data_IF_176928945713
#
_entry.id   IF_176928945713
#
_cell.length_a   1.000
_cell.length_b   1.000
_cell.length_c   1.000
_cell.angle_alpha   90.00
_cell.angle_beta   90.00
_cell.angle_gamma   90.00
#
_symmetry.space_group_name_H-M   'P 1'
#
loop_
_entity.id
_entity.type
_entity.pdbx_description
1 polymer ?
#
# COMPACT_ATOMS: atom_id res chain seq x y z
N UNK A 1 -18.40 26.81 13.56
CA UNK A 1 -19.01 26.56 12.11
C UNK A 1 -18.20 26.86 11.09
N UNK A 2 -17.73 28.23 11.24
CA UNK A 2 -17.34 28.90 10.09
C UNK A 2 -16.14 28.68 10.18
N UNK A 3 -14.97 27.85 11.01
CA UNK A 3 -13.84 27.94 10.73
C UNK A 3 -13.29 26.56 9.84
N UNK A 4 -14.31 25.54 9.51
CA UNK A 4 -13.86 24.23 8.79
C UNK A 4 -13.44 24.23 7.63
N UNK A 5 -14.69 25.27 6.97
CA UNK A 5 -14.88 25.16 5.65
C UNK A 5 -13.85 25.98 5.13
N UNK A 6 -13.10 26.64 5.67
CA UNK A 6 -11.52 27.49 5.03
C UNK A 6 -10.57 26.62 4.99
N UNK A 7 -10.43 25.54 6.28
CA UNK A 7 -8.89 24.87 6.18
C UNK A 7 -9.12 24.03 5.19
N UNK A 8 -10.41 23.54 4.54
CA UNK A 8 -10.54 22.25 3.50
C UNK A 8 -10.27 22.83 1.95
N UNK A 9 -10.70 24.51 1.35
CA UNK A 9 -10.32 24.99 0.72
C UNK A 9 -8.86 25.09 0.73
N UNK A 10 -8.39 25.71 1.64
CA UNK A 10 -6.92 25.89 2.04
C UNK A 10 -5.98 24.89 1.19
N UNK A 11 -7.14 23.69 1.84
CA UNK A 11 -5.90 22.37 1.69
C UNK A 11 -6.06 21.91 -0.06
N UNK A 12 -7.43 22.12 -0.41
CA UNK A 12 -8.01 21.85 -1.98
C UNK A 12 -6.71 23.12 -2.85
N UNK A 13 -6.91 24.15 -2.25
CA UNK A 13 -5.56 25.41 -3.38
C UNK A 13 -4.43 24.26 -3.55
N UNK A 14 -3.68 24.20 -1.96
CA UNK A 14 -2.53 23.22 -2.06
C UNK A 14 -2.52 22.66 -2.52
N UNK A 15 -3.45 21.42 -3.21
CA UNK A 15 -3.43 20.24 -3.71
C UNK A 15 -3.52 20.55 -5.12
N UNK A 16 -4.09 21.73 -5.41
CA UNK A 16 -4.12 22.01 -6.93
C UNK A 16 -3.23 22.24 -7.42
N UNK A 17 -2.22 22.74 -6.49
CA UNK A 17 -1.01 23.73 -6.60
C UNK A 17 0.43 22.30 -6.69
N UNK A 18 -0.24 20.92 -6.30
CA UNK A 18 0.77 20.33 -6.06
C UNK A 18 1.91 20.45 -4.84
N UNK A 19 1.31 21.82 -4.20
CA UNK A 19 2.23 22.08 -3.01
C UNK A 19 1.62 20.90 -1.73
N UNK A 20 2.14 19.79 -1.90
CA UNK A 20 1.64 18.62 -1.09
C UNK A 20 2.34 18.95 0.41
N UNK A 21 3.84 19.24 0.68
CA UNK A 21 4.43 19.55 1.83
C UNK A 21 3.82 20.76 2.45
N UNK A 22 3.21 21.72 2.08
CA UNK A 22 2.73 22.63 2.50
C UNK A 22 0.89 22.18 3.29
N UNK A 23 0.33 21.38 2.73
CA UNK A 23 -0.74 20.54 3.51
C UNK A 23 -0.55 20.22 4.54
N UNK A 24 0.44 19.34 4.98
CA UNK A 24 1.34 18.20 5.97
C UNK A 24 1.66 19.90 6.98
N UNK A 25 2.55 20.55 6.69
CA UNK A 25 2.57 21.63 7.23
C UNK A 25 1.34 22.32 8.02
N UNK A 26 0.30 23.03 7.21
CA UNK A 26 -0.70 23.47 7.06
C UNK A 26 -1.24 22.76 8.28
N UNK A 27 -1.50 21.51 8.17
CA UNK A 27 -2.59 20.65 9.10
C UNK A 27 -1.97 20.37 10.48
N UNK A 28 -1.04 20.38 10.33
CA UNK A 28 -0.23 20.32 11.85
C UNK A 28 -0.27 21.75 12.55
N UNK A 29 -0.17 22.46 12.00
CA UNK A 29 0.10 24.13 12.37
C UNK A 29 -1.33 24.03 12.78
N UNK A 30 -2.42 23.37 12.60
CA UNK A 30 -4.08 24.34 12.20
C UNK A 30 -4.54 23.26 13.68
N UNK A 31 -3.44 22.71 13.94
CA UNK A 31 -4.24 21.33 14.94
C UNK A 31 -5.43 20.89 14.62
N UNK A 32 -5.69 20.16 12.76
CA UNK A 32 -6.88 19.87 12.46
C UNK A 32 -7.45 18.95 12.53
N UNK A 33 -7.79 18.34 13.10
CA UNK A 33 -8.03 17.20 13.92
C UNK A 33 -9.28 16.12 13.06
N UNK A 34 -10.09 17.12 12.40
CA UNK A 34 -11.16 16.62 11.46
C UNK A 34 -10.98 16.42 10.14
N UNK A 35 -9.24 16.52 9.62
CA UNK A 35 -9.08 16.59 8.16
C UNK A 35 -9.63 15.17 7.60
N UNK A 36 -10.39 15.26 6.58
CA UNK A 36 -10.44 13.64 5.97
C UNK A 36 -9.40 13.38 4.82
N UNK A 37 -8.23 13.22 5.31
CA UNK A 37 -7.16 12.75 4.38
C UNK A 37 -7.36 11.73 3.72
N UNK A 38 -8.48 10.92 3.74
CA UNK A 38 -8.55 9.45 2.99
C UNK A 38 -9.50 10.33 1.65
N UNK A 39 -10.58 11.37 2.03
CA UNK A 39 -11.31 12.27 0.79
C UNK A 39 -10.27 12.73 -0.12
N UNK A 40 -9.10 13.49 0.81
CA UNK A 40 -8.37 14.55 0.10
C UNK A 40 -7.30 13.05 -0.62
N UNK A 41 -7.00 12.03 -0.20
CA UNK A 41 -5.98 11.16 -1.00
C UNK A 41 -6.66 10.84 -2.36
N UNK A 42 -7.92 10.31 -2.16
CA UNK A 42 -8.81 9.55 -3.37
C UNK A 42 -8.90 10.94 -4.26
N UNK A 43 -9.16 12.35 -3.93
CA UNK A 43 -9.03 13.07 -4.70
C UNK A 43 -7.62 13.21 -5.43
N UNK A 44 -6.73 12.98 -5.18
CA UNK A 44 -5.48 13.39 -5.43
C UNK A 44 -5.21 12.26 -6.76
N UNK A 45 -5.16 11.08 -5.93
CA UNK A 45 -4.79 9.95 -6.85
C UNK A 45 -5.94 10.12 -7.82
N UNK A 46 -6.96 10.50 -8.25
CA UNK A 46 -7.63 10.76 -9.21
C UNK A 46 -7.14 11.22 -10.30
N UNK A 47 -6.11 12.42 -9.65
CA UNK A 47 -5.74 13.73 -10.67
C UNK A 47 -4.39 13.39 -11.06
N UNK A 48 -3.48 13.21 -10.35
CA UNK A 48 -1.75 12.63 -9.81
C UNK A 48 -1.61 11.74 -9.26
N UNK A 49 -1.49 10.67 -9.45
CA UNK A 49 -1.09 9.46 -8.51
C UNK A 49 -0.03 9.32 -8.47
N UNK A 50 1.32 9.84 -8.24
CA UNK A 50 2.57 10.15 -8.51
C UNK A 50 2.55 11.23 -7.02
N UNK A 51 1.87 12.03 -7.36
CA UNK A 51 1.77 13.28 -6.23
C UNK A 51 1.27 12.60 -5.45
N UNK A 52 0.19 11.46 -5.21
CA UNK A 52 -0.98 11.09 -3.89
C UNK A 52 0.08 10.13 -3.51
N UNK A 53 1.37 9.51 -4.01
CA UNK A 53 2.00 8.42 -3.69
C UNK A 53 3.49 9.75 -2.57
N UNK A 54 3.87 10.44 -2.86
CA UNK A 54 4.31 11.08 -1.83
C UNK A 54 3.65 11.75 -0.59
N UNK A 55 2.58 12.28 -1.23
CA UNK A 55 1.21 13.05 -0.08
C UNK A 55 1.41 11.86 1.14
N UNK A 56 0.90 10.29 0.77
CA UNK A 56 0.63 9.98 1.38
C UNK A 56 1.54 8.94 2.30
N UNK A 57 2.88 8.90 1.74
CA UNK A 57 4.40 8.83 2.65
C UNK A 57 4.54 10.09 3.51
N UNK A 58 4.06 11.29 2.92
CA UNK A 58 4.41 12.37 4.08
C UNK A 58 3.28 12.16 5.34
N UNK A 59 1.65 11.48 4.93
CA UNK A 59 0.84 11.47 6.37
C UNK A 59 0.99 10.07 7.18
N UNK A 60 2.30 9.40 6.15
CA UNK A 60 2.25 8.37 7.35
C UNK A 60 3.84 8.42 8.18
N UNK A 61 4.54 8.79 8.13
CA UNK A 61 5.81 9.28 8.14
C UNK A 61 5.70 10.21 9.75
N UNK A 62 4.10 10.58 9.81
CA UNK A 62 4.16 11.41 11.71
C UNK A 62 4.18 10.26 12.58
N UNK A 63 4.21 10.66 13.58
CA UNK A 63 4.37 10.11 14.71
C UNK A 63 2.97 10.86 15.88
N UNK A 64 2.03 10.34 16.09
CA UNK A 64 1.62 9.09 15.36
C UNK A 64 0.94 9.72 14.14
N UNK A 65 0.80 8.16 13.32
CA UNK A 65 0.18 8.79 11.46
C UNK A 65 -1.16 9.42 11.55
N UNK A 66 -1.26 10.25 10.25
CA UNK A 66 -1.99 11.45 10.27
C UNK A 66 -3.20 10.34 9.72
N UNK A 67 -2.63 9.28 9.08
CA UNK A 67 -3.93 8.26 7.99
C UNK A 67 -3.10 6.44 8.93
N UNK A 68 -4.45 6.11 8.22
CA UNK A 68 -4.21 4.74 9.16
C UNK A 68 -3.61 3.95 7.13
N UNK A 69 -3.02 3.19 6.87
CA UNK A 69 -2.22 2.77 6.15
C UNK A 69 -3.57 1.94 5.10
N UNK A 70 -4.48 1.02 6.10
CA UNK A 70 -5.47 0.34 4.99
C UNK A 70 -6.30 1.61 4.36
N UNK A 71 -6.54 2.72 5.16
CA UNK A 71 -7.27 4.03 4.42
C UNK A 71 -6.22 4.68 3.21
N UNK A 72 -4.98 4.78 3.12
CA UNK A 72 -4.19 4.38 2.23
C UNK A 72 -4.55 3.61 0.89
N UNK A 73 -4.40 2.49 1.41
CA UNK A 73 -4.65 1.35 0.58
C UNK A 73 -5.47 1.05 -0.63
N UNK A 74 -6.66 1.39 -0.06
CA UNK A 74 -8.37 1.66 -0.12
C UNK A 74 -8.32 2.60 -1.54
N UNK A 75 -7.66 3.89 -1.06
CA UNK A 75 -8.04 4.83 -1.86
C UNK A 75 -7.23 4.55 -2.91
N UNK A 76 -6.05 4.12 -2.93
CA UNK A 76 -5.02 3.75 -4.44
C UNK A 76 -6.29 2.83 -5.13
N UNK A 77 -6.78 1.43 -4.10
CA UNK A 77 -6.96 0.46 -4.91
C UNK A 77 -8.87 0.62 -5.59
N UNK A 78 -8.86 1.74 -5.10
CA UNK A 78 -10.22 1.75 -5.65
C UNK A 78 -10.64 2.02 -6.85
N UNK A 79 -9.13 3.11 -7.44
CA UNK A 79 -8.85 3.34 -9.08
C UNK A 79 -8.08 2.92 -9.41
N UNK A 80 -8.07 1.02 -8.83
CA UNK A 80 -6.60 0.69 -9.78
C UNK A 80 -5.34 1.05 -9.78
N UNK A 81 -5.30 1.69 -8.46
CA UNK A 81 -3.58 1.93 -8.77
C UNK A 81 -2.67 1.41 -8.18
N UNK A 82 -2.85 0.35 -8.67
CA UNK A 82 -1.78 -1.30 -7.85
C UNK A 82 -0.43 -0.89 -7.66
N UNK A 83 0.16 0.16 -8.98
CA UNK A 83 1.71 0.39 -8.82
C UNK A 83 2.29 0.91 -8.22
N UNK A 84 1.07 2.40 -7.45
CA UNK A 84 1.44 3.39 -6.50
C UNK A 84 0.99 2.66 -5.27
N UNK A 85 0.43 1.71 -5.12
CA UNK A 85 -0.44 1.01 -3.82
C UNK A 85 1.47 0.39 -3.45
N UNK A 86 1.57 -0.38 -4.07
CA UNK A 86 2.68 -1.10 -4.07
C UNK A 86 4.15 -0.20 -3.48
N UNK A 87 4.20 1.03 -4.66
CA UNK A 87 5.47 1.48 -4.14
C UNK A 87 5.50 2.08 -2.40
N UNK A 88 4.02 2.32 -1.97
CA UNK A 88 4.08 2.83 -0.94
C UNK A 88 4.15 2.05 0.50
N UNK A 89 3.55 0.86 -0.05
CA UNK A 89 3.35 -0.26 1.02
C UNK A 89 4.86 -0.81 1.09
N UNK A 90 5.28 -1.20 -0.13
CA UNK A 90 6.63 -1.27 0.00
C UNK A 90 8.45 -0.18 1.02
N UNK A 91 7.97 1.18 0.98
CA UNK A 91 7.99 1.89 1.61
C UNK A 91 7.87 1.69 3.57
N UNK A 92 6.56 1.34 3.49
CA UNK A 92 5.95 1.58 4.73
C UNK A 92 6.56 0.16 5.59
N UNK A 93 6.46 -0.93 4.84
CA UNK A 93 7.17 -2.71 5.10
C UNK A 93 8.77 -2.64 5.16
N UNK A 94 9.04 -1.52 4.92
CA UNK A 94 10.78 -1.38 5.01
C UNK A 94 11.53 -2.02 5.94
N UNK A 95 10.68 -2.10 7.02
CA UNK A 95 11.43 -2.33 8.14
C UNK A 95 11.01 -4.09 8.80
N UNK A 96 10.01 -4.79 7.71
CA UNK A 96 9.77 -6.14 8.30
C UNK A 96 9.51 -6.20 9.29
N UNK A 97 8.60 -5.80 9.71
CA UNK A 97 7.92 -5.74 11.04
C UNK A 97 7.05 -7.35 11.38
N UNK A 98 7.21 -7.73 12.30
CA UNK A 98 6.30 -9.15 12.41
C UNK A 98 4.44 -8.73 12.77
N UNK A 99 4.29 -7.43 13.40
CA UNK A 99 2.84 -6.98 13.38
C UNK A 99 2.21 -6.32 12.22
N UNK A 100 2.98 -6.14 11.07
CA UNK A 100 2.58 -5.72 9.80
C UNK A 100 2.26 -6.96 8.98
N UNK A 101 2.67 -8.19 9.46
CA UNK A 101 2.22 -9.48 8.90
C UNK A 101 1.45 -9.54 7.76
N UNK A 102 0.14 -9.28 8.08
CA UNK A 102 -0.89 -9.13 7.57
C UNK A 102 -0.64 -7.99 6.01
N UNK A 103 -0.15 -7.25 6.15
CA UNK A 103 0.23 -6.12 5.47
C UNK A 103 1.12 -6.06 4.35
N UNK A 104 1.90 -7.41 4.59
CA UNK A 104 2.92 -7.81 3.54
C UNK A 104 2.58 -9.40 2.68
N UNK A 105 1.59 -9.77 2.97
CA UNK A 105 0.25 -10.75 2.83
C UNK A 105 -0.24 -10.29 1.67
N UNK A 106 -1.28 -9.09 2.19
CA UNK A 106 -2.13 -8.39 1.32
C UNK A 106 -1.11 -7.82 0.02
N UNK A 107 -0.09 -7.34 0.18
CA UNK A 107 0.57 -6.58 -0.74
C UNK A 107 1.52 -7.92 -1.60
N UNK A 108 1.90 -9.04 -1.25
CA UNK A 108 1.87 -10.12 -2.00
C UNK A 108 0.84 -10.32 -2.89
N UNK A 109 -0.59 -10.57 -2.26
CA UNK A 109 -1.44 -11.13 -2.89
C UNK A 109 -2.00 -10.09 -4.20
N UNK A 110 -2.24 -8.81 -3.69
CA UNK A 110 -2.48 -8.08 -4.64
C UNK A 110 -2.16 -8.05 -6.30
N UNK A 111 -0.31 -7.97 -6.01
CA UNK A 111 0.54 -8.39 -6.77
C UNK A 111 0.03 -9.36 -7.59
N UNK A 112 0.46 -10.57 -6.91
CA UNK A 112 0.31 -11.82 -7.61
C UNK A 112 -1.22 -12.34 -8.40
N UNK A 113 -1.88 -11.57 -7.57
CA UNK A 113 -3.71 -11.68 -8.93
C UNK A 113 -3.52 -10.72 -10.13
N UNK A 114 -2.66 -9.76 -10.08
CA UNK A 114 -3.07 -8.29 -10.98
C UNK A 114 -1.66 -7.97 -11.72
N UNK A 115 -0.25 -8.72 -11.13
CA UNK A 115 0.86 -8.21 -11.80
C UNK A 115 2.22 -9.28 -11.37
N UNK A 116 1.44 -10.34 -11.56
CA UNK A 116 2.92 -11.56 -10.99
C UNK A 116 3.79 -11.02 -11.18
N UNK A 117 4.45 -10.74 -12.17
CA UNK A 117 6.03 -9.96 -12.82
C UNK A 117 6.62 -8.92 -11.45
N UNK A 118 5.82 -8.67 -10.94
CA UNK A 118 6.10 -7.29 -9.60
C UNK A 118 6.17 -8.13 -8.32
N UNK A 119 5.21 -9.07 -8.26
CA UNK A 119 5.32 -10.27 -7.26
C UNK A 119 6.81 -10.74 -7.10
N UNK A 120 6.98 -11.37 -8.60
CA UNK A 120 8.01 -11.87 -8.36
C UNK A 120 9.71 -10.83 -8.38
N UNK A 121 9.34 -9.74 -8.82
CA UNK A 121 10.82 -9.11 -8.13
C UNK A 121 10.80 -8.40 -7.02
N UNK A 122 9.37 -8.27 -5.90
CA UNK A 122 9.56 -8.33 -4.89
C UNK A 122 9.63 -9.88 -3.90
N UNK A 123 9.87 -10.69 -4.37
CA UNK A 123 10.66 -11.84 -3.62
C UNK A 123 12.23 -11.92 -4.15
N UNK A 124 12.20 -11.47 -5.16
CA UNK A 124 13.97 -11.53 -4.93
C UNK A 124 14.59 -10.00 -4.07
N UNK A 125 13.57 -9.24 -3.97
CA UNK A 125 14.29 -8.66 -2.93
C UNK A 125 14.43 -8.62 -1.70
N UNK A 126 13.82 -10.32 -1.35
CA UNK A 126 13.85 -10.62 -0.11
C UNK A 126 13.74 -9.58 1.23
N UNK A 127 12.74 -8.78 1.00
CA UNK A 127 12.30 -7.84 1.85
C UNK A 127 11.32 -7.78 2.97
N UNK A 128 10.80 -9.53 2.80
CA UNK A 128 9.18 -9.08 3.68
C UNK A 128 9.84 -10.34 4.04
N UNK A 129 9.29 -11.20 5.35
CA UNK A 129 9.66 -12.45 6.07
C UNK A 129 8.13 -12.70 7.08
N UNK A 130 7.28 -12.12 7.22
CA UNK A 130 6.26 -12.62 7.97
C UNK A 130 5.33 -12.77 7.70
N UNK A 131 4.88 -12.74 5.94
CA UNK A 131 3.50 -12.80 5.48
C UNK A 131 2.81 -14.17 5.49
N UNK A 132 1.71 -14.66 5.44
CA UNK A 132 1.09 -16.06 5.18
C UNK A 132 1.56 -16.94 4.21
N UNK A 133 2.85 -17.47 4.51
CA UNK A 133 3.61 -18.50 3.20
C UNK A 133 2.20 -19.39 2.99
N UNK A 134 1.50 -19.62 3.31
CA UNK A 134 0.82 -21.58 2.70
C UNK A 134 -0.41 -20.02 1.77
N UNK A 135 -0.48 -19.18 2.43
CA UNK A 135 -1.80 -18.62 1.43
C UNK A 135 -0.87 -18.07 0.02
N UNK A 136 0.29 -17.61 0.54
CA UNK A 136 1.00 -16.77 -0.99
C UNK A 136 1.81 -18.22 -1.42
N UNK A 137 1.88 -19.18 -1.41
CA UNK A 137 2.39 -20.37 -1.98
C UNK A 137 0.46 -20.76 -3.00
N UNK A 138 -0.21 -20.94 -2.87
CA UNK A 138 -1.71 -21.29 -3.21
C UNK A 138 -2.04 -19.65 -4.19
N UNK A 139 -1.21 -18.67 -4.00
CA UNK A 139 -1.58 -17.54 -5.11
C UNK A 139 -0.38 -17.93 -6.45
N UNK A 140 0.48 -17.68 -5.83
CA UNK A 140 1.49 -18.08 -6.44
C UNK A 140 1.61 -19.35 -7.52
N UNK A 141 0.66 -20.74 -7.34
CA UNK A 141 0.23 -21.42 -8.06
C UNK A 141 -0.69 -20.49 -9.19
N UNK A 142 -1.89 -20.02 -8.41
CA UNK A 142 -3.05 -19.50 -9.60
C UNK A 142 -2.24 -18.57 -10.56
N UNK A 143 -0.86 -18.18 -10.08
CA UNK A 143 -0.53 -17.11 -11.39
C UNK A 143 0.80 -17.52 -11.99
N UNK A 144 0.20 -19.11 -11.86
CA UNK A 144 1.04 -20.19 -12.84
C UNK A 144 2.68 -19.81 -12.12
N UNK A 145 3.22 -19.47 -10.83
CA UNK A 145 4.84 -19.49 -10.70
C UNK A 145 4.85 -20.57 -9.77
N UNK A 146 5.04 -21.58 -10.26
CA UNK A 146 5.17 -22.70 -9.52
C UNK A 146 6.47 -23.50 -8.65
N UNK A 147 7.42 -22.80 -9.06
CA UNK A 147 8.58 -22.68 -8.37
C UNK A 147 9.06 -21.73 -6.81
N UNK A 148 7.88 -20.51 -7.25
CA UNK A 148 7.82 -19.66 -6.08
C UNK A 148 7.09 -20.70 -4.84
N UNK A 149 5.54 -21.42 -5.17
CA UNK A 149 4.70 -22.08 -4.82
C UNK A 149 5.54 -22.91 -3.57
N UNK A 150 6.15 -23.68 -4.65
CA UNK A 150 7.25 -24.50 -4.28
C UNK A 150 8.53 -24.32 -3.09
N UNK A 151 9.10 -22.81 -2.93
CA UNK A 151 9.72 -21.97 -2.06
C UNK A 151 9.04 -22.07 -0.54
N UNK A 152 7.62 -21.98 -0.61
CA UNK A 152 6.94 -21.42 0.24
C UNK A 152 6.07 -22.65 0.72
N UNK A 153 5.88 -23.82 -0.27
CA UNK A 153 4.92 -24.92 0.75
C UNK A 153 5.81 -25.76 1.89
N UNK A 154 5.72 -25.75 2.69
CA UNK A 154 5.99 -26.71 4.00
C UNK A 154 5.89 -28.10 3.96
N UNK A 155 4.52 -28.35 3.44
CA UNK A 155 3.76 -29.91 3.41
C UNK A 155 4.28 -30.89 1.98
N UNK A 156 4.30 -31.54 2.49
CA UNK A 156 4.55 -33.03 1.28
C UNK A 156 3.37 -32.80 0.40
N UNK A 157 1.78 -32.83 0.94
CA UNK A 157 1.22 -32.76 -0.06
C UNK A 157 0.83 -32.07 -1.25
N UNK A 158 0.81 -30.71 -0.79
CA UNK A 158 1.19 -29.63 -1.50
C UNK A 158 2.46 -29.48 -2.22
N UNK A 159 3.76 -29.96 -1.72
CA UNK A 159 4.72 -30.09 -2.91
C UNK A 159 4.42 -31.04 -3.94
N UNK A 160 3.70 -32.32 -3.87
CA UNK A 160 3.66 -33.28 -4.55
C UNK A 160 2.66 -32.80 -5.51
N UNK A 161 1.13 -32.24 -5.28
CA UNK A 161 0.59 -31.49 -6.13
C UNK A 161 1.25 -30.49 -6.91
N UNK A 162 1.97 -29.54 -6.03
CA UNK A 162 2.18 -28.35 -7.19
C UNK A 162 3.65 -28.87 -8.52
N UNK A 163 3.81 -29.83 -8.16
CA UNK A 163 5.44 -30.63 -8.83
C UNK A 163 4.31 -31.62 -10.34
N UNK A 164 2.99 -31.72 -9.77
CA UNK A 164 2.06 -32.00 -11.28
C UNK A 164 1.71 -31.63 -12.16
N UNK A 165 1.54 -29.88 -11.81
CA UNK A 165 1.32 -29.15 -12.37
C UNK A 165 2.86 -28.19 -12.97
N UNK A 166 3.28 -28.40 -12.70
CA UNK A 166 4.62 -27.54 -13.00
C UNK A 166 5.38 -28.03 -14.45
#
# INVERSE_FOLDING_TARGET
>A
YLRAQCHDKVIACFVAAGEYDKVVQYVKRVNYANADYGGMLRTIVATNPEGAVKFAKDLLDNNPPLIDINKVVDSFMSLGKLQETTSVLLDYLKDDKPEQGQLQTRLLEMNLMQAPQVAEAIFQMNMLSHYDRQHIAMMCEKAGMYQRALEHYTDISDIRRCMLHS
#
